data_IF_875615237969
#
_entry.id   IF_875615237969
#
_cell.length_a   1.000
_cell.length_b   1.000
_cell.length_c   1.000
_cell.angle_alpha   90.00
_cell.angle_beta   90.00
_cell.angle_gamma   90.00
#
_symmetry.space_group_name_H-M   'P 1'
#
loop_
_entity.id
_entity.type
_entity.pdbx_description
1 polymer ?
#
# COMPACT_ATOMS: atom_id res chain seq x y z
N UNK A 1 -43.05 22.17 -2.70
CA UNK A 1 -43.68 21.66 -4.04
C UNK A 1 -43.51 21.23 -4.99
N UNK A 2 -43.56 20.48 -6.23
CA UNK A 2 -43.13 20.63 -7.28
C UNK A 2 -41.98 20.19 -7.81
N UNK A 3 -42.02 18.97 -8.58
CA UNK A 3 -41.24 18.82 -9.55
C UNK A 3 -39.32 18.10 -9.30
N UNK A 4 -39.80 16.49 -9.44
CA UNK A 4 -38.97 16.16 -9.95
C UNK A 4 -39.74 14.58 -10.33
N UNK A 5 -40.71 15.00 -11.08
CA UNK A 5 -41.32 13.52 -12.16
C UNK A 5 -40.54 13.63 -13.86
N UNK A 6 -40.91 12.19 -14.14
CA UNK A 6 -40.00 11.19 -15.13
C UNK A 6 -38.92 11.20 -15.52
N UNK A 7 -38.65 9.89 -15.00
CA UNK A 7 -37.86 8.75 -15.80
C UNK A 7 -37.93 7.25 -15.84
N UNK A 8 -39.29 7.21 -15.44
CA UNK A 8 -39.43 5.44 -15.62
C UNK A 8 -41.03 5.04 -16.06
N UNK A 9 -40.71 4.96 -17.61
CA UNK A 9 -41.28 4.62 -18.65
C UNK A 9 -40.84 2.94 -19.44
N UNK A 10 -40.82 1.89 -18.92
CA UNK A 10 -40.24 1.43 -19.56
C UNK A 10 -40.00 0.01 -19.22
N UNK A 11 -39.98 -0.10 -17.99
CA UNK A 11 -39.90 -1.24 -16.99
C UNK A 11 -40.96 -2.19 -16.13
N UNK A 12 -42.00 -2.49 -17.29
CA UNK A 12 -43.64 -3.06 -16.82
C UNK A 12 -43.30 -4.65 -17.21
N UNK A 13 -42.80 -5.06 -17.93
CA UNK A 13 -42.64 -6.41 -18.74
C UNK A 13 -41.64 -6.83 -18.44
N UNK A 14 -40.74 -6.67 -18.52
CA UNK A 14 -39.68 -7.75 -17.61
C UNK A 14 -39.86 -8.09 -16.56
N UNK A 15 -40.25 -7.37 -15.39
CA UNK A 15 -40.12 -7.74 -13.94
C UNK A 15 -41.43 -8.80 -13.71
N UNK A 16 -42.60 -8.32 -14.06
CA UNK A 16 -43.75 -8.87 -14.48
C UNK A 16 -43.50 -10.60 -14.67
N UNK A 17 -43.11 -10.87 -15.78
CA UNK A 17 -42.44 -12.49 -16.11
C UNK A 17 -41.35 -12.61 -15.10
N UNK A 18 -40.36 -12.19 -14.23
CA UNK A 18 -39.94 -12.61 -13.39
C UNK A 18 -40.05 -12.66 -12.02
N UNK A 19 -41.67 -11.63 -11.23
CA UNK A 19 -42.52 -12.45 -10.74
C UNK A 19 -43.37 -13.32 -10.69
N UNK A 20 -43.78 -13.93 -11.79
CA UNK A 20 -44.46 -15.19 -12.15
C UNK A 20 -43.61 -16.13 -12.41
N UNK A 21 -42.21 -16.01 -13.22
CA UNK A 21 -41.23 -17.28 -12.89
C UNK A 21 -40.99 -17.93 -11.20
N UNK A 22 -40.76 -16.55 -10.13
CA UNK A 22 -40.73 -16.83 -8.83
C UNK A 22 -41.81 -17.22 -8.17
N UNK A 23 -42.92 -17.53 -8.35
CA UNK A 23 -43.65 -17.78 -7.57
C UNK A 23 -44.72 -16.82 -7.19
N UNK A 24 -44.60 -15.56 -6.79
CA UNK A 24 -44.83 -13.98 -6.09
C UNK A 24 -46.26 -14.22 -6.06
N UNK A 25 -47.19 -13.88 -5.37
CA UNK A 25 -48.78 -13.62 -5.73
C UNK A 25 -48.75 -11.81 -6.41
N UNK A 26 -49.31 -11.62 -7.65
CA UNK A 26 -49.09 -10.29 -8.15
C UNK A 26 -49.62 -9.62 -6.83
N UNK A 27 -50.54 -9.38 -5.85
CA UNK A 27 -51.04 -8.41 -5.03
C UNK A 27 -49.98 -7.74 -4.41
N UNK A 28 -48.94 -9.00 -3.33
CA UNK A 28 -47.94 -8.67 -2.90
C UNK A 28 -46.94 -8.16 -3.28
N UNK A 29 -46.78 -8.60 -4.82
CA UNK A 29 -45.13 -8.09 -5.32
C UNK A 29 -45.56 -6.64 -5.51
N UNK A 30 -46.59 -6.15 -5.77
CA UNK A 30 -46.97 -4.53 -5.94
C UNK A 30 -47.20 -3.80 -4.90
N UNK A 31 -47.23 -4.37 -4.06
CA UNK A 31 -47.29 -3.62 -2.16
C UNK A 31 -46.09 -3.40 -1.72
N UNK A 32 -44.81 -4.62 -1.79
CA UNK A 32 -43.65 -4.45 -1.46
C UNK A 32 -42.75 -2.85 -2.35
N UNK A 33 -42.96 -2.92 -3.58
CA UNK A 33 -42.66 -1.51 -3.66
C UNK A 33 -43.12 -0.43 -3.53
N UNK A 34 -44.48 -0.16 -2.70
CA UNK A 34 -44.79 0.98 -1.98
C UNK A 34 -44.66 1.24 -0.98
N UNK A 35 -44.46 0.39 -0.19
CA UNK A 35 -43.85 0.64 1.35
C UNK A 35 -42.62 -0.68 1.93
N UNK A 36 -41.49 -0.31 2.12
CA UNK A 36 -40.31 -1.36 2.32
C UNK A 36 -40.55 -1.27 3.93
N UNK A 37 -41.22 -2.12 4.56
CA UNK A 37 -40.98 -2.55 6.06
C UNK A 37 -40.02 -3.34 6.37
N UNK A 38 -39.09 -3.57 7.37
CA UNK A 38 -38.10 -4.65 8.13
C UNK A 38 -39.26 -5.79 8.12
N UNK A 39 -40.21 -5.69 9.00
CA UNK A 39 -40.84 -7.01 9.58
C UNK A 39 -41.37 -7.45 8.47
N UNK A 40 -41.96 -7.53 7.52
CA UNK A 40 -42.63 -8.53 7.04
C UNK A 40 -41.24 -9.20 5.61
N UNK A 41 -40.16 -8.72 5.61
CA UNK A 41 -39.34 -9.28 5.17
C UNK A 41 -38.85 -10.37 5.59
N UNK A 42 -39.24 -10.78 7.01
CA UNK A 42 -38.67 -12.06 8.07
C UNK A 42 -39.28 -13.10 7.62
N UNK A 43 -41.18 -13.02 6.95
CA UNK A 43 -41.85 -13.59 6.86
C UNK A 43 -41.51 -14.69 5.17
N UNK A 44 -41.25 -13.74 4.34
CA UNK A 44 -40.83 -14.30 3.10
C UNK A 44 -39.79 -14.86 3.18
N UNK A 45 -38.84 -14.92 3.89
CA UNK A 45 -37.38 -15.56 4.29
C UNK A 45 -37.43 -17.03 4.65
N UNK A 46 -38.62 -17.06 5.97
CA UNK A 46 -38.95 -18.36 5.99
C UNK A 46 -39.82 -19.05 5.08
N UNK A 47 -40.71 -18.72 4.67
CA UNK A 47 -41.30 -19.51 3.64
C UNK A 47 -40.27 -19.97 2.62
N UNK A 48 -39.07 -19.41 1.77
CA UNK A 48 -38.83 -19.90 0.76
C UNK A 48 -37.63 -20.99 1.06
N UNK A 49 -37.08 -20.32 2.44
CA UNK A 49 -36.60 -21.57 3.02
C UNK A 49 -36.96 -22.49 2.95
N UNK A 50 -38.04 -22.89 3.60
CA UNK A 50 -39.00 -23.98 4.38
C UNK A 50 -39.45 -24.58 3.12
N UNK A 51 -40.08 -23.99 1.63
CA UNK A 51 -40.49 -24.78 0.63
C UNK A 51 -38.67 -25.50 -0.17
N UNK A 52 -38.09 -24.92 0.06
CA UNK A 52 -36.62 -25.55 -0.67
C UNK A 52 -36.22 -26.64 0.04
N UNK A 53 -36.67 -26.93 1.29
CA UNK A 53 -36.29 -27.88 2.59
C UNK A 53 -37.43 -28.57 2.42
N UNK A 54 -38.88 -28.65 2.38
CA UNK A 54 -39.56 -29.40 2.11
C UNK A 54 -39.54 -30.10 0.29
N UNK A 55 -39.04 -29.62 -0.55
CA UNK A 55 -38.96 -29.79 -2.10
C UNK A 55 -37.69 -31.08 -1.72
N UNK A 56 -36.44 -30.98 -1.12
CA UNK A 56 -35.35 -31.69 -1.15
C UNK A 56 -35.81 -32.94 -0.11
N UNK A 57 -36.26 -32.64 1.32
CA UNK A 57 -37.29 -33.96 1.81
C UNK A 57 -37.89 -34.28 1.06
N UNK A 58 -38.71 -34.10 0.37
CA UNK A 58 -40.01 -35.29 -0.54
C UNK A 58 -39.22 -36.22 -1.85
N UNK A 59 -37.84 -35.16 -2.46
CA UNK A 59 -36.98 -36.02 -3.33
C UNK A 59 -35.99 -37.04 -2.76
N UNK A 60 -35.86 -36.68 -1.86
CA UNK A 60 -35.08 -37.85 -0.55
C UNK A 60 -36.25 -39.10 -0.62
N UNK A 61 -37.44 -39.21 -0.37
CA UNK A 61 -38.03 -39.82 0.16
C UNK A 61 -38.50 -40.95 -1.00
N UNK A 62 -37.93 -39.99 -2.64
CA UNK A 62 -38.75 -40.61 -3.61
C UNK A 62 -37.47 -41.79 -4.40
N UNK A 63 -36.48 -41.92 -3.90
CA UNK A 63 -35.40 -42.95 -4.55
C UNK A 63 -34.92 -42.51 -5.40
N UNK A 64 -34.82 -41.19 -5.77
CA UNK A 64 -33.84 -40.76 -6.96
C UNK A 64 -32.43 -41.66 -7.00
N UNK A 65 -32.10 -41.69 -8.03
CA UNK A 65 -30.69 -42.12 -8.64
C UNK A 65 -29.38 -41.15 -8.33
N UNK A 66 -28.83 -41.23 -8.06
CA UNK A 66 -27.34 -40.38 -7.36
C UNK A 66 -27.38 -38.80 -8.41
N UNK A 67 -27.68 -39.95 -9.73
CA UNK A 67 -27.27 -38.84 -11.22
C UNK A 67 -28.00 -38.20 -11.36
N UNK A 68 -29.50 -38.57 -11.55
CA UNK A 68 -30.58 -37.66 -11.43
C UNK A 68 -30.48 -36.40 -10.55
N UNK A 69 -30.09 -36.66 -9.36
CA UNK A 69 -29.90 -35.59 -8.17
C UNK A 69 -28.86 -34.75 -8.41
N UNK A 70 -28.00 -34.87 -9.02
CA UNK A 70 -26.21 -34.37 -9.37
C UNK A 70 -26.65 -33.12 -10.57
N UNK A 71 -27.62 -33.48 -11.78
CA UNK A 71 -27.57 -33.13 -13.06
C UNK A 71 -28.91 -32.21 -12.89
N UNK A 72 -29.99 -32.38 -11.69
CA UNK A 72 -30.77 -31.09 -11.37
C UNK A 72 -30.15 -30.57 -10.23
N UNK A 73 -29.16 -30.76 -9.73
CA UNK A 73 -28.25 -29.94 -8.42
C UNK A 73 -27.95 -28.81 -9.52
N UNK A 74 -26.89 -29.18 -10.67
CA UNK A 74 -25.98 -28.49 -11.87
C UNK A 74 -27.16 -27.61 -12.34
N UNK A 75 -28.07 -28.20 -12.81
CA UNK A 75 -29.69 -26.80 -13.19
C UNK A 75 -29.96 -25.86 -11.99
N UNK A 76 -30.20 -26.36 -11.16
CA UNK A 76 -30.44 -25.60 -10.09
C UNK A 76 -29.02 -24.48 -9.67
N UNK A 77 -28.12 -24.72 -9.94
CA UNK A 77 -27.14 -24.17 -9.77
C UNK A 77 -26.56 -22.96 -10.94
N UNK A 78 -27.11 -23.49 -12.63
CA UNK A 78 -27.05 -22.72 -13.47
C UNK A 78 -27.91 -21.92 -13.82
N UNK A 79 -29.48 -21.91 -13.52
CA UNK A 79 -30.10 -21.01 -12.62
C UNK A 79 -29.95 -19.71 -12.05
N UNK A 80 -29.03 -20.04 -11.16
CA UNK A 80 -28.50 -19.20 -10.12
C UNK A 80 -27.34 -18.40 -10.53
N UNK A 81 -26.48 -18.58 -11.89
CA UNK A 81 -25.13 -18.22 -12.61
C UNK A 81 -25.34 -17.29 -13.27
N UNK A 82 -27.01 -17.19 -13.54
CA UNK A 82 -27.42 -16.24 -14.75
C UNK A 82 -28.41 -15.18 -14.20
N UNK A 83 -28.17 -14.72 -13.07
CA UNK A 83 -28.97 -13.88 -12.05
C UNK A 83 -28.29 -12.64 -12.05
N UNK A 84 -28.46 -11.36 -11.99
CA UNK A 84 -27.74 -10.50 -12.06
C UNK A 84 -26.65 -10.14 -10.64
N UNK A 85 -25.66 -9.67 -10.81
CA UNK A 85 -25.16 -9.54 -9.76
C UNK A 85 -25.27 -8.80 -8.35
N UNK A 86 -26.75 -7.73 -8.45
CA UNK A 86 -27.19 -7.26 -7.88
C UNK A 86 -28.75 -7.93 -6.73
N UNK A 87 -28.92 -9.20 -7.60
CA UNK A 87 -29.59 -9.94 -7.02
C UNK A 87 -29.35 -11.16 -6.25
N UNK A 88 -27.69 -11.48 -6.80
CA UNK A 88 -26.98 -12.48 -5.83
C UNK A 88 -26.78 -11.18 -4.13
N UNK A 89 -26.32 -10.23 -4.34
CA UNK A 89 -26.79 -9.48 -3.10
C UNK A 89 -27.38 -9.43 -2.24
N UNK A 90 -28.88 -9.64 -3.01
CA UNK A 90 -29.76 -9.53 -2.42
C UNK A 90 -30.74 -10.91 -1.77
N UNK A 91 -30.64 -12.08 -2.19
CA UNK A 91 -30.67 -13.50 -2.23
C UNK A 91 -30.06 -14.07 -0.71
N UNK A 92 -28.88 -14.17 -1.17
CA UNK A 92 -27.20 -14.32 0.21
C UNK A 92 -27.49 -13.36 1.32
N UNK A 93 -28.41 -12.92 1.56
CA UNK A 93 -28.04 -12.15 3.15
C UNK A 93 -27.37 -12.78 4.11
N UNK A 94 -26.79 -13.59 4.54
CA UNK A 94 -25.49 -14.31 5.18
C UNK A 94 -24.38 -13.60 4.85
N UNK A 95 -23.27 -12.82 5.60
CA UNK A 95 -22.22 -12.77 6.11
C UNK A 95 -20.91 -12.56 4.59
N UNK A 96 -21.26 -12.03 3.62
CA UNK A 96 -19.93 -12.21 2.79
C UNK A 96 -19.15 -11.01 4.05
N UNK A 97 -18.27 -11.74 5.05
CA UNK A 97 -17.32 -10.87 4.93
C UNK A 97 -16.16 -10.45 4.12
N UNK A 98 -16.59 -9.59 3.14
CA UNK A 98 -15.68 -8.84 2.26
C UNK A 98 -14.54 -8.53 3.29
N UNK A 99 -13.35 -9.09 3.12
CA UNK A 99 -12.20 -9.13 4.17
C UNK A 99 -11.55 -7.76 3.47
N UNK A 100 -11.32 -6.99 4.45
CA UNK A 100 -10.86 -5.54 4.66
C UNK A 100 -9.93 -5.20 4.14
N UNK A 101 -9.40 -4.06 3.69
CA UNK A 101 -7.72 -3.65 3.67
C UNK A 101 -7.75 -2.72 4.87
N UNK A 102 -6.81 -2.41 5.93
CA UNK A 102 -6.94 -1.51 6.36
C UNK A 102 -5.32 -0.83 6.07
N UNK A 103 -5.13 0.35 5.89
CA UNK A 103 -3.93 1.65 6.19
C UNK A 103 -3.65 1.94 7.42
N UNK A 104 -2.44 1.80 7.97
CA UNK A 104 -2.39 1.71 9.18
C UNK A 104 -0.94 2.24 9.88
N UNK A 105 -0.63 3.47 10.79
CA UNK A 105 0.41 3.43 11.43
C UNK A 105 0.58 2.99 12.90
N UNK A 106 1.60 2.41 13.71
CA UNK A 106 1.41 1.98 14.88
C UNK A 106 1.87 3.10 15.98
N UNK A 107 1.05 3.48 16.39
CA UNK A 107 1.67 4.41 17.74
C UNK A 107 2.32 6.06 17.40
N UNK A 108 2.29 6.65 18.11
CA UNK A 108 2.94 8.20 17.73
C UNK A 108 4.36 8.08 16.71
N UNK A 109 4.58 9.16 16.24
CA UNK A 109 5.88 8.42 15.35
C UNK A 109 5.95 7.09 14.46
N UNK A 110 4.95 6.58 14.39
CA UNK A 110 5.31 5.17 14.50
C UNK A 110 6.01 4.09 15.50
N UNK A 111 6.18 4.51 16.60
CA UNK A 111 7.30 3.76 17.57
C UNK A 111 6.56 2.39 17.68
N UNK A 112 6.20 2.00 17.13
CA UNK A 112 5.76 0.55 17.47
C UNK A 112 5.83 -0.09 15.84
N UNK A 113 5.99 0.07 15.28
CA UNK A 113 6.21 -0.55 14.08
C UNK A 113 7.26 -1.67 13.64
N UNK A 114 8.33 -1.43 14.31
CA UNK A 114 9.69 -2.37 14.31
C UNK A 114 9.04 -3.59 15.01
N UNK A 115 8.49 -3.82 15.85
CA UNK A 115 7.96 -4.50 16.98
C UNK A 115 7.09 -5.18 16.70
N UNK A 116 5.95 -4.34 15.86
CA UNK A 116 5.01 -4.95 14.78
C UNK A 116 5.49 -5.97 13.99
N UNK A 117 6.48 -5.38 12.94
CA UNK A 117 7.21 -6.15 11.59
C UNK A 117 7.69 -7.23 12.21
N UNK A 118 8.71 -6.99 13.43
CA UNK A 118 9.84 -8.22 14.07
C UNK A 118 8.41 -9.55 14.59
N UNK A 119 7.42 -8.83 15.11
CA UNK A 119 6.83 -10.11 15.77
C UNK A 119 5.08 -10.55 15.19
N UNK A 120 5.65 -9.90 13.64
CA UNK A 120 4.19 -10.68 12.85
C UNK A 120 2.96 -10.38 14.12
N UNK A 121 2.75 -8.68 13.94
CA UNK A 121 1.14 -7.95 15.28
C UNK A 121 0.92 -6.84 13.96
N UNK A 122 -0.08 -6.83 14.06
CA UNK A 122 -0.83 -5.49 13.79
C UNK A 122 -1.13 -4.48 15.59
N UNK A 123 -0.90 -3.59 15.32
CA UNK A 123 -1.14 -2.81 16.97
C UNK A 123 -2.26 -1.62 16.66
N UNK A 124 -2.46 -1.32 17.87
CA UNK A 124 -3.12 -0.10 18.36
C UNK A 124 -3.25 0.32 20.12
N UNK A 125 -3.06 0.88 20.64
CA UNK A 125 -3.35 1.43 21.87
C UNK A 125 -4.18 2.25 22.62
N UNK A 126 -4.37 2.50 24.01
CA UNK A 126 -5.00 2.74 24.57
C UNK A 126 -3.77 3.67 25.63
N UNK A 127 -4.91 5.06 26.24
CA UNK A 127 -4.03 5.14 27.47
C UNK A 127 -4.80 4.73 28.69
N UNK A 128 -3.99 4.58 29.56
CA UNK A 128 -3.74 3.23 30.73
C UNK A 128 -5.14 3.32 31.39
N UNK A 129 -5.60 4.75 31.72
CA UNK A 129 -6.73 4.95 32.27
C UNK A 129 -8.19 4.68 31.84
N UNK A 130 -8.20 4.80 30.51
CA UNK A 130 -8.94 5.07 29.40
C UNK A 130 -9.21 2.86 29.51
N UNK A 131 -8.15 1.95 29.48
CA UNK A 131 -8.07 0.42 29.18
C UNK A 131 -9.53 -0.42 29.37
N UNK A 132 -9.48 0.36 30.84
CA UNK A 132 -10.74 -0.38 31.94
C UNK A 132 -12.32 -0.87 31.11
N UNK A 133 -12.32 0.37 30.84
CA UNK A 133 -13.79 0.74 29.91
C UNK A 133 -13.74 0.27 28.98
N UNK A 134 -12.67 -0.27 28.04
CA UNK A 134 -13.03 -0.71 26.76
C UNK A 134 -12.78 -2.01 27.24
N UNK A 135 -12.25 -2.01 27.73
CA UNK A 135 -12.31 -4.32 28.12
C UNK A 135 -13.88 -4.19 28.89
N UNK A 136 -14.34 -3.59 29.49
CA UNK A 136 -15.79 -3.45 29.87
C UNK A 136 -16.50 -3.57 28.85
N UNK A 137 -16.25 -3.06 27.65
CA UNK A 137 -17.19 -2.43 26.83
C UNK A 137 -18.15 -1.37 26.70
N UNK A 138 -17.58 -0.43 27.98
CA UNK A 138 -18.52 0.51 28.33
C UNK A 138 -18.03 1.91 27.56
N UNK A 139 -18.68 1.74 26.71
CA UNK A 139 -18.45 3.06 25.30
C UNK A 139 -18.72 4.38 26.04
N UNK A 140 -19.47 4.47 27.21
CA UNK A 140 -19.87 6.06 27.23
C UNK A 140 -19.20 6.62 28.19
N UNK A 141 -18.65 5.33 29.65
CA UNK A 141 -17.59 5.57 30.65
C UNK A 141 -16.64 5.54 29.48
N UNK A 142 -15.57 5.31 28.40
CA UNK A 142 -14.86 5.67 27.55
C UNK A 142 -15.10 7.01 27.16
N UNK A 143 -15.83 7.10 26.47
CA UNK A 143 -15.69 8.33 25.69
C UNK A 143 -15.58 9.54 26.96
N UNK A 144 -16.28 9.78 27.60
CA UNK A 144 -16.48 10.83 28.82
C UNK A 144 -14.90 10.67 29.64
N UNK A 145 -14.83 9.40 30.06
CA UNK A 145 -13.00 9.48 30.46
C UNK A 145 -12.22 10.44 29.76
N UNK A 146 -11.92 10.03 28.26
CA UNK A 146 -11.18 10.53 27.12
C UNK A 146 -11.24 11.77 26.92
N UNK A 147 -12.81 12.62 26.85
CA UNK A 147 -12.74 13.96 26.62
C UNK A 147 -12.18 14.92 28.33
N UNK A 148 -12.69 14.21 29.14
CA UNK A 148 -11.82 14.95 30.65
C UNK A 148 -10.58 14.99 30.43
N UNK A 149 -9.64 13.75 30.33
CA UNK A 149 -8.61 13.50 30.34
C UNK A 149 -7.45 13.96 29.15
N UNK A 150 -7.36 13.37 27.97
CA UNK A 150 -6.77 13.49 26.73
C UNK A 150 -6.85 15.11 26.29
N UNK A 151 -5.84 15.15 25.29
CA UNK A 151 -5.86 16.19 24.30
C UNK A 151 -5.32 15.32 23.25
N UNK A 152 -6.17 15.40 22.00
CA UNK A 152 -5.39 15.04 20.55
C UNK A 152 -4.18 16.01 20.38
N UNK A 153 -3.38 14.93 19.34
CA UNK A 153 -2.00 15.71 18.99
C UNK A 153 -1.54 16.39 19.02
N UNK A 154 -2.81 17.56 18.34
CA UNK A 154 -2.90 19.20 18.00
C UNK A 154 -2.76 19.46 19.38
N UNK A 155 -2.97 19.01 20.35
CA UNK A 155 -3.30 19.85 22.03
C UNK A 155 -4.43 20.26 22.39
N UNK A 156 -5.66 19.49 21.56
CA UNK A 156 -6.78 20.25 22.01
C UNK A 156 -7.89 19.26 23.07
N UNK A 157 -8.49 19.30 23.62
CA UNK A 157 -9.64 18.89 24.13
C UNK A 157 -10.14 17.71 23.30
N UNK A 158 -10.43 16.57 22.82
CA UNK A 158 -10.95 15.96 22.36
C UNK A 158 -12.69 15.86 22.05
N UNK A 159 -13.50 15.59 20.82
CA UNK A 159 -15.08 15.64 20.60
C UNK A 159 -14.98 14.38 21.09
N UNK A 160 -16.26 13.73 21.45
CA UNK A 160 -16.99 12.97 21.06
C UNK A 160 -17.22 12.41 20.41
N UNK A 161 -17.15 12.35 18.91
CA UNK A 161 -17.07 11.87 17.73
C UNK A 161 -15.37 11.25 17.78
N UNK A 162 -14.68 11.79 18.49
CA UNK A 162 -12.86 11.41 18.18
C UNK A 162 -12.56 10.85 19.20
N UNK A 163 -13.14 10.48 20.43
CA UNK A 163 -12.98 9.42 21.54
C UNK A 163 -13.46 8.74 21.26
N UNK A 164 -14.90 8.34 20.81
CA UNK A 164 -15.75 7.33 19.95
C UNK A 164 -14.81 7.44 18.97
N UNK A 165 -14.20 7.23 18.46
CA UNK A 165 -13.34 6.76 17.17
C UNK A 165 -12.02 5.95 17.64
N UNK A 166 -11.65 6.77 18.91
CA UNK A 166 -10.52 6.10 19.51
C UNK A 166 -10.60 4.10 19.79
N UNK A 167 -12.10 4.76 20.48
CA UNK A 167 -12.74 3.15 20.82
C UNK A 167 -12.98 1.96 19.99
N UNK A 168 -13.37 2.42 18.92
CA UNK A 168 -13.66 1.51 17.71
C UNK A 168 -12.33 0.61 17.12
N UNK A 169 -10.98 1.96 16.88
CA UNK A 169 -9.85 1.36 16.91
C UNK A 169 -9.20 0.34 17.67
N UNK A 170 -9.28 0.53 18.83
CA UNK A 170 -8.86 -0.74 19.32
C UNK A 170 -9.39 -1.77 18.98
N UNK A 171 -10.98 -1.81 18.86
CA UNK A 171 -12.49 -2.91 18.88
C UNK A 171 -11.85 -3.26 17.62
N UNK A 172 -11.20 -2.56 16.62
CA UNK A 172 -10.95 -3.02 15.08
C UNK A 172 -9.96 -3.95 15.13
N UNK A 173 -8.46 -3.09 15.82
CA UNK A 173 -7.46 -4.34 16.02
C UNK A 173 -7.76 -5.76 16.93
N UNK A 174 -8.16 -5.49 17.90
CA UNK A 174 -8.65 -6.33 18.66
C UNK A 174 -9.32 -7.68 17.85
N UNK A 175 -10.40 -7.60 16.85
CA UNK A 175 -11.36 -8.39 16.89
C UNK A 175 -11.18 -8.53 15.26
N UNK A 176 -9.90 -8.10 14.41
CA UNK A 176 -9.57 -8.22 12.93
C UNK A 176 -9.56 -9.53 12.68
N UNK A 177 -9.93 -10.75 11.79
CA UNK A 177 -9.32 -11.72 11.36
C UNK A 177 -9.39 -11.71 10.01
N UNK A 178 -8.45 -12.27 9.36
CA UNK A 178 -8.33 -12.44 7.99
C UNK A 178 -8.40 -11.28 7.04
N UNK A 179 -8.38 -9.78 7.66
CA UNK A 179 -8.61 -8.83 6.91
C UNK A 179 -6.61 -8.46 6.29
N UNK A 180 -6.84 -7.85 5.68
CA UNK A 180 -5.41 -6.99 4.91
C UNK A 180 -4.60 -5.84 5.73
N UNK A 181 -3.96 -5.75 5.72
CA UNK A 181 -2.91 -4.55 6.64
C UNK A 181 -1.92 -4.02 5.81
N UNK A 182 -1.66 -2.86 5.82
CA UNK A 182 -0.86 -2.21 5.04
C UNK A 182 -0.07 -0.69 5.71
N UNK A 183 1.15 -1.15 5.25
CA UNK A 183 1.80 -0.05 6.17
C UNK A 183 2.74 0.63 5.05
N UNK A 184 3.22 1.45 5.27
CA UNK A 184 4.37 2.41 4.33
C UNK A 184 5.35 3.03 5.52
N UNK A 185 6.68 2.29 5.52
CA UNK A 185 7.89 2.47 6.15
C UNK A 185 8.97 2.90 4.87
N UNK A 186 9.45 4.61 4.80
CA UNK A 186 10.39 4.50 3.69
C UNK A 186 9.79 4.59 2.29
N UNK A 187 10.76 4.10 1.42
CA UNK A 187 10.64 3.65 0.30
C UNK A 187 9.65 2.49 0.17
N UNK A 188 9.50 1.94 1.35
CA UNK A 188 9.14 0.65 1.17
C UNK A 188 7.04 0.62 1.39
N UNK A 189 6.34 -0.49 0.75
CA UNK A 189 5.11 -0.67 1.05
C UNK A 189 5.04 -2.29 1.81
N UNK A 190 4.33 -2.36 3.02
CA UNK A 190 4.45 -3.37 3.66
C UNK A 190 3.24 -3.59 3.93
N UNK A 191 2.65 -5.01 3.69
CA UNK A 191 1.35 -5.47 4.12
C UNK A 191 1.85 -6.99 4.84
N UNK A 192 0.43 -7.48 5.52
CA UNK A 192 -0.15 -8.45 6.23
C UNK A 192 -1.66 -8.93 6.11
N UNK A 193 -1.63 -10.42 6.38
CA UNK A 193 -3.05 -10.58 6.96
C UNK A 193 -3.22 -11.02 8.41
N UNK A 194 -4.06 -10.57 8.91
CA UNK A 194 -4.28 -10.60 10.56
C UNK A 194 -4.76 -11.80 10.60
N UNK A 195 -4.59 -12.88 11.95
CA UNK A 195 -4.78 -14.07 12.25
C UNK A 195 -6.47 -13.80 12.95
N UNK A 196 -6.97 -14.82 13.14
CA UNK A 196 -8.24 -14.79 14.13
C UNK A 196 -7.81 -15.07 15.69
N UNK A 197 -6.33 -15.29 16.11
CA UNK A 197 -6.38 -15.51 17.14
C UNK A 197 -6.47 -14.29 18.38
N UNK A 198 -6.03 -14.71 19.61
CA UNK A 198 -6.86 -13.73 20.49
C UNK A 198 -5.50 -12.39 20.54
N UNK A 199 -5.77 -11.23 20.67
CA UNK A 199 -4.85 -10.52 20.81
C UNK A 199 -4.39 -10.45 22.29
N UNK A 200 -2.98 -9.95 22.05
CA UNK A 200 -2.19 -9.87 23.75
C UNK A 200 -2.46 -8.07 24.23
N UNK A 201 -1.95 -7.88 25.20
CA UNK A 201 -2.01 -6.75 25.47
C UNK A 201 -0.95 -6.32 26.50
N UNK A 202 -0.34 -5.00 26.14
CA UNK A 202 1.17 -5.09 27.00
C UNK A 202 1.30 -3.82 27.39
N UNK A 203 1.54 -2.88 28.76
CA UNK A 203 2.02 -1.95 29.62
C UNK A 203 2.83 -1.29 29.31
N UNK A 204 3.54 -0.18 28.77
CA UNK A 204 4.44 0.61 28.37
C UNK A 204 4.40 1.91 27.99
N UNK A 205 5.73 2.62 29.00
CA UNK A 205 5.96 4.23 28.18
C UNK A 205 6.05 4.24 26.59
N UNK A 206 5.31 5.50 25.81
CA UNK A 206 5.83 5.20 24.74
C UNK A 206 7.42 5.95 24.59
N UNK A 207 8.19 4.97 23.88
CA UNK A 207 9.81 5.23 23.37
C UNK A 207 9.48 6.75 22.75
N UNK A 208 9.03 7.94 23.04
CA UNK A 208 9.17 8.95 22.25
C UNK A 208 9.39 10.51 23.32
N UNK A 209 9.65 11.37 22.79
CA UNK A 209 9.63 12.80 23.62
C UNK A 209 8.08 13.01 24.00
N UNK A 210 7.74 12.92 25.23
CA UNK A 210 6.82 13.29 26.12
C UNK A 210 5.77 12.06 25.88
N UNK A 211 6.28 10.84 25.61
CA UNK A 211 5.79 9.50 26.10
C UNK A 211 5.70 9.43 27.04
N UNK A 212 3.62 9.07 27.19
CA UNK A 212 2.85 8.35 27.96
C UNK A 212 2.76 7.34 28.37
N UNK A 213 2.16 6.79 29.46
CA UNK A 213 2.05 4.91 29.32
C UNK A 213 0.48 5.32 28.98
N UNK A 214 0.76 3.60 28.22
CA UNK A 214 -0.40 2.96 26.85
C UNK A 214 -0.56 1.49 27.12
N UNK A 215 -1.30 1.36 26.70
CA UNK A 215 -1.90 -0.11 26.80
C UNK A 215 -1.47 -0.92 25.53
N UNK A 216 -0.70 -0.84 24.56
CA UNK A 216 -0.51 -1.96 23.47
C UNK A 216 -1.28 -2.98 23.60
N UNK A 217 -2.21 -3.02 22.15
CA UNK A 217 -3.04 -4.08 21.92
C UNK A 217 -2.13 -4.69 20.80
N UNK A 218 -1.63 -5.74 20.60
CA UNK A 218 -1.44 -6.17 19.67
C UNK A 218 -1.88 -7.55 19.19
N UNK A 219 -2.43 -7.65 17.58
CA UNK A 219 -3.04 -8.92 17.00
C UNK A 219 -1.85 -9.63 16.45
N UNK A 220 -2.25 -10.65 16.43
CA UNK A 220 -1.06 -11.73 15.69
C UNK A 220 -2.04 -11.45 14.34
N UNK A 221 -0.78 -11.42 13.36
CA UNK A 221 -1.15 -11.35 12.05
C UNK A 221 0.32 -12.56 10.94
N UNK A 222 0.03 -12.63 10.05
CA UNK A 222 1.36 -12.93 9.09
C UNK A 222 2.73 -12.16 9.33
N UNK A 223 3.54 -12.88 8.75
CA UNK A 223 4.95 -12.12 8.80
C UNK A 223 4.76 -10.57 8.08
N UNK A 224 5.22 -9.63 8.07
CA UNK A 224 5.02 -8.40 6.99
C UNK A 224 5.90 -8.99 5.93
N UNK A 225 5.44 -8.48 5.10
CA UNK A 225 5.87 -8.48 3.53
C UNK A 225 6.09 -6.99 2.90
N UNK A 226 7.09 -6.76 1.98
CA UNK A 226 7.21 -5.55 1.30
C UNK A 226 7.36 -6.28 -0.39
N UNK A 227 7.03 -7.50 -0.62
CA UNK A 227 6.70 -7.88 -1.63
C UNK A 227 4.92 -8.35 -1.96
N UNK A 228 4.77 -8.29 -3.56
CA UNK A 228 3.85 -8.71 -3.92
C UNK A 228 3.85 -10.37 -3.18
N UNK A 229 2.51 -11.37 -3.80
CA UNK A 229 2.88 -12.37 -3.86
C UNK A 229 2.89 -13.32 -4.98
N UNK A 230 3.29 -11.92 -5.84
CA UNK A 230 4.73 -12.97 -7.24
C UNK A 230 5.86 -12.63 -7.15
N UNK A 231 6.32 -12.19 -5.67
CA UNK A 231 7.91 -11.70 -5.23
C UNK A 231 8.22 -10.41 -5.81
N UNK A 232 7.15 -9.53 -6.13
CA UNK A 232 8.00 -7.89 -6.78
C UNK A 232 8.04 -7.14 -5.73
N UNK A 233 8.95 -6.52 -5.46
CA UNK A 233 9.08 -5.79 -4.38
C UNK A 233 8.45 -4.38 -4.33
N UNK A 234 7.01 -3.80 -3.42
CA UNK A 234 6.15 -3.10 -3.15
C UNK A 234 7.32 -1.46 -3.05
N UNK A 235 7.75 -0.98 -3.89
CA UNK A 235 8.26 0.62 -3.92
C UNK A 235 7.65 1.29 -4.21
N UNK A 236 7.56 2.68 -2.68
CA UNK A 236 6.50 3.50 -2.90
C UNK A 236 6.59 4.36 -3.92
N UNK A 237 8.28 4.70 -4.37
CA UNK A 237 8.14 5.56 -5.45
C UNK A 237 8.12 4.99 -6.87
N UNK A 238 7.48 3.83 -7.01
CA UNK A 238 7.16 3.27 -8.50
C UNK A 238 5.91 3.23 -8.25
N UNK A 239 5.19 3.44 -6.89
CA UNK A 239 3.69 3.18 -6.89
C UNK A 239 3.23 4.21 -7.90
N UNK A 240 1.99 4.22 -8.18
CA UNK A 240 0.84 5.21 -9.14
C UNK A 240 0.71 6.03 -8.57
N UNK A 241 0.70 7.61 -8.81
CA UNK A 241 0.44 8.74 -7.96
C UNK A 241 -0.82 8.63 -7.55
N UNK A 242 -1.70 8.06 -8.31
CA UNK A 242 -2.99 7.73 -7.30
C UNK A 242 -3.07 6.95 -6.05
N UNK A 243 -2.15 6.09 -6.40
CA UNK A 243 -2.37 4.87 -5.25
C UNK A 243 -1.88 5.50 -3.95
N UNK A 244 -0.48 6.35 -4.21
CA UNK A 244 0.01 7.13 -3.01
C UNK A 244 -0.95 8.31 -2.12
N UNK A 245 -1.95 8.49 -2.90
CA UNK A 245 -3.16 9.23 -2.57
C UNK A 245 -4.16 8.48 -0.98
N UNK A 246 -3.64 7.15 -1.06
CA UNK A 246 -4.59 6.65 0.05
C UNK A 246 -3.74 4.99 0.72
N UNK A 247 -3.02 5.10 0.00
CA UNK A 247 -1.67 3.53 0.61
C UNK A 247 -0.81 4.50 1.67
N UNK A 248 -1.38 5.90 1.78
CA UNK A 248 -0.58 6.09 3.24
C UNK A 248 -1.36 6.50 4.05
N UNK A 249 -1.42 6.91 5.20
CA UNK A 249 -2.46 7.75 6.02
C UNK A 249 -1.65 8.49 7.48
N UNK A 250 -2.06 9.32 7.66
CA UNK A 250 -1.24 10.24 9.03
C UNK A 250 -2.14 9.69 10.09
N UNK A 251 -3.18 9.52 9.79
CA UNK A 251 -4.19 8.86 11.20
C UNK A 251 -3.60 7.47 11.72
N UNK A 252 -3.95 7.00 12.64
CA UNK A 252 -3.27 5.64 13.42
C UNK A 252 -3.82 4.68 12.67
N UNK A 253 -5.45 4.68 11.55
CA UNK A 253 -6.19 3.57 11.09
C UNK A 253 -6.68 4.49 10.13
N UNK A 254 -7.08 3.73 9.01
CA UNK A 254 -8.40 3.71 8.03
C UNK A 254 -8.78 2.71 7.52
N UNK A 255 -9.76 2.13 7.08
CA UNK A 255 -10.39 0.97 6.35
C UNK A 255 -10.30 1.70 4.38
N UNK A 256 -10.12 0.77 3.37
CA UNK A 256 -9.96 1.46 2.20
C UNK A 256 -11.34 1.42 2.08
N UNK A 257 -12.26 2.06 1.16
CA UNK A 257 -13.20 1.62 0.54
C UNK A 257 -13.30 0.85 -0.58
N UNK A 258 -14.42 -0.06 -1.04
CA UNK A 258 -14.61 -1.03 -1.69
C UNK A 258 -13.14 -0.66 -3.50
N UNK A 259 -13.22 0.01 -3.66
CA UNK A 259 -12.80 0.36 -4.80
C UNK A 259 -10.97 0.51 -4.47
N UNK A 260 -10.78 1.15 -3.44
CA UNK A 260 -9.20 1.11 -3.32
C UNK A 260 -9.36 -0.14 -2.88
N UNK A 261 -9.62 -0.44 -2.17
CA UNK A 261 -9.79 -2.46 -1.37
C UNK A 261 -9.20 -3.15 -2.58
N UNK A 262 -9.86 -3.08 -3.31
CA UNK A 262 -9.49 -3.90 -4.82
C UNK A 262 -8.28 -3.72 -5.52
N UNK A 263 -8.39 -2.01 -5.89
CA UNK A 263 -6.52 -2.39 -6.18
C UNK A 263 -5.82 -2.65 -5.41
N UNK A 264 -5.87 -2.54 -4.35
CA UNK A 264 -4.44 -2.99 -3.23
C UNK A 264 -4.63 -4.48 -3.49
N UNK A 265 -5.42 -5.04 -3.21
CA UNK A 265 -5.79 -6.62 -3.28
C UNK A 265 -4.98 -7.13 -4.82
N UNK A 266 -5.27 -6.72 -5.53
CA UNK A 266 -5.08 -6.80 -6.72
C UNK A 266 -3.08 -6.00 -7.17
N UNK A 267 -2.86 -5.07 -6.43
CA UNK A 267 -1.44 -4.74 -6.22
C UNK A 267 -1.10 -5.91 -5.60
N UNK A 268 -1.12 -6.11 -4.27
CA UNK A 268 -0.87 -7.06 -3.60
C UNK A 268 -0.32 -7.99 -3.86
N UNK A 269 -1.60 -9.06 -4.92
CA UNK A 269 -1.41 -10.22 -6.00
C UNK A 269 -0.38 -10.42 -6.71
N UNK A 270 0.16 -8.73 -7.11
CA UNK A 270 1.18 -8.75 -8.73
C UNK A 270 0.39 -8.51 -9.64
N UNK A 271 -1.20 -8.36 -9.79
CA UNK A 271 -1.90 -8.41 -11.02
C UNK A 271 -2.18 -7.11 -11.88
N UNK A 272 -2.98 -7.62 -13.37
CA UNK A 272 -2.47 -6.30 -14.09
C UNK A 272 -3.46 -5.37 -13.74
N UNK A 273 -2.90 -3.82 -13.35
CA UNK A 273 -3.57 -2.59 -12.48
C UNK A 273 -4.42 -1.92 -14.07
N UNK A 274 -3.94 -2.40 -15.31
CA UNK A 274 -4.66 -1.46 -15.77
C UNK A 274 -5.52 -0.97 -16.16
N UNK A 275 -6.66 -1.77 -15.67
CA UNK A 275 -8.15 -1.59 -15.21
C UNK A 275 -8.72 0.09 -14.48
N UNK A 276 -7.54 0.08 -13.42
CA UNK A 276 -7.75 1.63 -12.69
C UNK A 276 -6.76 2.25 -13.36
N UNK A 277 -5.32 2.41 -13.57
CA UNK A 277 -4.58 3.19 -14.60
C UNK A 277 -5.16 3.89 -15.93
N UNK A 278 -5.89 3.09 -16.57
CA UNK A 278 -6.60 3.73 -17.82
C UNK A 278 -7.66 4.47 -17.22
N UNK A 279 -8.31 4.64 -16.33
CA UNK A 279 -9.17 5.57 -15.99
C UNK A 279 -8.89 7.03 -15.98
N UNK A 280 -9.67 7.81 -16.87
CA UNK A 280 -9.68 9.47 -16.36
C UNK A 280 -9.34 10.17 -15.53
N UNK A 281 -9.37 9.51 -14.29
CA UNK A 281 -9.37 10.03 -12.71
C UNK A 281 -7.99 9.70 -12.51
N UNK A 282 -7.61 8.38 -12.98
CA UNK A 282 -5.82 7.98 -12.83
C UNK A 282 -5.01 8.34 -13.63
N UNK A 283 -5.70 8.51 -15.11
CA UNK A 283 -4.52 9.16 -15.96
C UNK A 283 -4.25 10.46 -15.76
N UNK A 284 -5.50 11.57 -15.46
CA UNK A 284 -5.26 12.72 -15.46
C UNK A 284 -4.13 12.99 -13.80
N UNK A 285 -4.54 12.02 -12.70
CA UNK A 285 -3.54 12.26 -11.64
C UNK A 285 -2.24 12.35 -12.17
N UNK A 286 -1.83 11.60 -12.85
CA UNK A 286 -0.31 10.50 -13.71
C UNK A 286 -0.06 11.76 -14.35
N UNK A 287 -0.73 12.67 -14.86
CA UNK A 287 -0.48 13.61 -15.87
C UNK A 287 0.48 14.95 -15.33
N UNK A 288 -1.07 15.14 -13.55
CA UNK A 288 -0.44 16.21 -12.71
C UNK A 288 0.50 16.04 -12.43
N UNK A 289 1.36 14.34 -12.16
CA UNK A 289 1.82 14.17 -11.43
C UNK A 289 3.64 13.87 -12.49
N UNK A 290 3.91 14.66 -13.26
CA UNK A 290 5.01 15.05 -14.41
C UNK A 290 6.06 15.27 -14.23
N UNK A 291 6.27 14.99 -12.67
CA UNK A 291 7.51 14.86 -12.15
C UNK A 291 7.83 13.88 -11.35
N UNK A 292 8.93 12.51 -12.01
CA UNK A 292 9.04 11.57 -11.06
C UNK A 292 8.20 10.44 -11.41
N UNK A 293 6.96 9.95 -12.27
CA UNK A 293 6.38 8.97 -12.22
C UNK A 293 7.05 8.12 -13.25
N UNK A 294 7.93 6.58 -12.76
CA UNK A 294 7.72 5.57 -14.24
C UNK A 294 6.66 4.77 -13.83
N UNK A 295 5.92 4.38 -14.83
CA UNK A 295 4.95 3.35 -14.20
C UNK A 295 5.16 1.75 -14.17
N UNK A 296 4.75 1.41 -13.37
CA UNK A 296 5.13 -0.07 -13.33
C UNK A 296 4.63 -0.77 -14.13
N UNK A 297 5.17 -1.52 -15.31
CA UNK A 297 4.78 -2.01 -16.48
C UNK A 297 5.40 -3.44 -16.01
N UNK A 298 4.85 -4.15 -15.49
CA UNK A 298 5.34 -5.73 -15.01
C UNK A 298 6.32 -6.34 -16.49
N UNK A 299 7.26 -6.49 -16.05
CA UNK A 299 8.17 -6.85 -16.84
C UNK A 299 8.22 -8.68 -17.22
N UNK A 300 8.53 -8.92 -18.03
CA UNK A 300 8.96 -10.24 -18.73
C UNK A 300 9.53 -10.88 -17.46
N UNK A 301 9.37 -12.32 -17.21
CA UNK A 301 10.19 -12.94 -16.01
C UNK A 301 11.54 -13.40 -15.58
N UNK A 302 12.37 -12.69 -16.72
CA UNK A 302 13.39 -12.40 -17.23
C UNK A 302 13.93 -10.93 -16.29
N UNK A 303 12.43 -9.99 -15.90
CA UNK A 303 13.03 -8.93 -14.87
C UNK A 303 12.47 -9.52 -13.77
N UNK A 304 11.67 -10.42 -13.42
CA UNK A 304 11.72 -11.08 -11.98
C UNK A 304 12.77 -11.78 -11.44
N UNK A 305 13.50 -12.72 -12.16
CA UNK A 305 14.90 -13.05 -11.77
C UNK A 305 15.90 -11.87 -11.42
N UNK A 306 16.28 -10.92 -12.30
CA UNK A 306 16.83 -9.73 -12.16
C UNK A 306 16.72 -9.22 -10.69
N UNK A 307 15.44 -9.17 -10.18
CA UNK A 307 15.07 -8.58 -8.88
C UNK A 307 15.26 -9.44 -7.71
N UNK A 308 15.48 -10.88 -7.97
CA UNK A 308 14.75 -11.53 -7.12
C UNK A 308 17.05 -11.92 -6.68
N UNK A 309 18.20 -11.73 -7.52
CA UNK A 309 19.39 -11.78 -7.51
C UNK A 309 19.78 -10.49 -6.80
N UNK A 310 19.50 -9.47 -6.45
CA UNK A 310 19.70 -7.89 -6.22
C UNK A 310 20.14 -8.35 -4.27
N UNK A 311 18.60 -9.04 -4.03
CA UNK A 311 18.15 -8.73 -2.87
C UNK A 311 19.35 -9.70 -1.80
N UNK A 312 19.96 -10.82 -2.90
CA UNK A 312 20.94 -11.45 -1.78
C UNK A 312 22.44 -11.18 -1.96
N UNK A 313 22.78 -9.69 -2.46
CA UNK A 313 24.01 -9.57 -2.10
C UNK A 313 23.71 -7.54 -1.85
N UNK A 314 24.20 -7.85 -0.45
CA UNK A 314 23.96 -6.60 -0.10
C UNK A 314 25.39 -6.13 0.46
N UNK A 315 25.70 -4.50 0.59
CA UNK A 315 26.40 -3.25 0.78
C UNK A 315 27.35 -2.96 -0.30
N UNK A 316 27.72 -3.38 -1.89
CA UNK A 316 27.83 -2.70 -2.86
C UNK A 316 26.26 -2.33 -3.78
N UNK A 317 25.52 -2.86 -3.17
CA UNK A 317 24.66 -2.62 -4.34
C UNK A 317 23.35 -1.33 -3.89
N UNK A 318 23.29 -0.76 -2.39
CA UNK A 318 22.55 0.31 -2.45
C UNK A 318 23.37 1.35 -2.22
N UNK A 319 24.60 1.80 -2.80
CA UNK A 319 25.39 2.94 -2.80
C UNK A 319 25.38 2.98 -4.75
N UNK A 320 25.36 2.07 -5.45
CA UNK A 320 25.69 1.79 -6.49
C UNK A 320 23.85 2.23 -7.12
N UNK A 321 22.85 2.09 -6.45
CA UNK A 321 21.02 1.97 -6.62
C UNK A 321 21.34 3.58 -6.26
N UNK A 322 21.63 3.99 -5.10
CA UNK A 322 21.26 5.47 -5.33
C UNK A 322 22.08 6.12 -5.76
N UNK A 323 23.58 6.35 -6.49
CA UNK A 323 23.96 7.07 -7.69
C UNK A 323 23.46 6.93 -9.04
N UNK A 324 22.83 5.78 -9.60
CA UNK A 324 22.49 5.36 -10.29
C UNK A 324 20.42 6.51 -10.61
N UNK A 325 20.30 6.33 -9.66
CA UNK A 325 19.04 7.16 -8.66
C UNK A 325 19.16 8.88 -9.07
N UNK A 326 20.32 9.19 -8.53
CA UNK A 326 20.81 10.39 -8.31
C UNK A 326 21.51 10.92 -10.10
N UNK A 327 21.92 10.17 -10.75
CA UNK A 327 22.16 10.44 -12.37
C UNK A 327 20.87 10.90 -12.70
N UNK A 328 19.74 9.99 -12.91
CA UNK A 328 18.30 10.04 -13.28
C UNK A 328 17.38 10.73 -12.89
N UNK A 329 17.81 11.09 -11.49
CA UNK A 329 17.00 12.40 -11.53
C UNK A 329 17.55 14.08 -12.06
N UNK A 330 18.84 14.09 -11.70
CA UNK A 330 19.54 15.10 -12.53
C UNK A 330 19.68 15.41 -13.95
N UNK A 331 19.73 14.21 -14.46
CA UNK A 331 19.28 14.05 -15.97
C UNK A 331 18.01 14.59 -16.30
N UNK A 332 17.30 13.95 -15.86
CA UNK A 332 15.55 14.70 -15.47
C UNK A 332 14.93 15.78 -15.35
N UNK A 333 16.06 16.87 -14.18
CA UNK A 333 16.06 17.94 -14.75
C UNK A 333 16.77 19.22 -15.19
N UNK A 334 17.38 18.95 -15.93
CA UNK A 334 18.02 19.61 -17.04
C UNK A 334 17.69 19.67 -18.39
N UNK A 335 16.15 20.34 -18.37
CA UNK A 335 15.61 20.36 -19.70
C UNK A 335 15.38 22.28 -20.26
N UNK A 336 16.64 22.88 -19.61
CA UNK A 336 16.89 23.78 -20.62
C UNK A 336 15.80 25.24 -20.03
N UNK A 337 15.42 25.27 -19.03
CA UNK A 337 14.97 26.54 -18.32
C UNK A 337 15.89 27.54 -17.91
N UNK A 338 15.47 28.75 -18.44
CA UNK A 338 16.49 30.31 -17.91
C UNK A 338 16.18 30.30 -16.45
N UNK A 339 17.12 30.05 -15.75
CA UNK A 339 17.66 30.78 -14.80
C UNK A 339 19.34 30.93 -15.25
N UNK A 340 19.39 32.73 -14.67
CA UNK A 340 21.15 33.26 -14.94
C UNK A 340 21.85 31.97 -14.45
N UNK A 341 21.95 30.72 -15.10
CA UNK A 341 23.29 29.82 -15.19
C UNK A 341 23.31 29.01 -16.51
N UNK A 342 23.95 28.74 -17.55
CA UNK A 342 24.00 28.13 -18.46
C UNK A 342 24.50 26.42 -18.11
N UNK A 343 23.04 25.79 -17.92
CA UNK A 343 22.55 24.61 -17.25
C UNK A 343 23.05 24.11 -18.60
N UNK A 344 23.95 23.07 -18.67
CA UNK A 344 24.12 22.07 -20.12
C UNK A 344 23.45 20.45 -19.84
N UNK A 345 22.83 20.51 -20.85
CA UNK A 345 22.06 19.33 -21.38
C UNK A 345 22.68 18.12 -20.78
N UNK A 346 22.28 17.48 -20.14
CA UNK A 346 22.94 15.88 -19.64
C UNK A 346 22.28 14.38 -19.89
N UNK A 347 22.55 14.23 -21.00
CA UNK A 347 21.98 12.78 -21.34
C UNK A 347 22.40 11.83 -20.52
N UNK A 348 21.93 10.76 -20.71
CA UNK A 348 22.06 9.54 -20.06
C UNK A 348 22.13 8.08 -21.29
N UNK A 349 23.38 7.81 -21.44
CA UNK A 349 23.93 7.01 -22.31
C UNK A 349 23.58 6.03 -22.04
N UNK A 350 22.96 5.50 -21.04
CA UNK A 350 22.39 3.97 -20.64
C UNK A 350 21.11 3.47 -20.90
N UNK A 351 21.21 1.87 -21.50
CA UNK A 351 19.89 1.66 -21.90
C UNK A 351 18.74 1.50 -20.66
N UNK A 352 19.24 1.39 -19.45
CA UNK A 352 18.25 1.26 -18.13
C UNK A 352 18.97 1.58 -16.99
N UNK A 353 18.66 1.88 -15.93
CA UNK A 353 19.07 2.35 -14.98
C UNK A 353 19.55 0.89 -14.34
N UNK A 354 19.38 0.09 -14.74
CA UNK A 354 20.00 -1.49 -14.18
C UNK A 354 21.25 -1.39 -14.67
N UNK A 355 21.30 -1.15 -16.18
CA UNK A 355 22.64 -0.93 -17.44
C UNK A 355 23.77 -0.37 -16.41
N UNK A 356 23.65 0.75 -16.08
CA UNK A 356 24.00 1.90 -15.32
C UNK A 356 24.93 1.27 -13.68
N UNK A 357 23.71 0.52 -13.26
CA UNK A 357 23.85 0.42 -11.81
C UNK A 357 25.21 -0.55 -11.94
N UNK A 358 25.21 -1.86 -13.05
CA UNK A 358 25.35 -2.62 -12.65
C UNK A 358 27.17 -2.26 -13.59
N UNK A 359 27.03 -1.13 -14.42
CA UNK A 359 28.38 -0.56 -14.97
C UNK A 359 28.98 0.56 -13.37
N UNK A 360 28.01 0.87 -12.70
CA UNK A 360 28.67 1.38 -11.53
C UNK A 360 29.04 0.20 -10.72
N UNK A 361 28.98 -0.58 -10.18
CA UNK A 361 29.44 -2.05 -9.65
C UNK A 361 31.02 -2.27 -10.22
N UNK A 362 30.91 -2.51 -11.78
CA UNK A 362 32.09 -2.55 -12.04
C UNK A 362 33.26 -1.67 -12.12
N UNK A 363 33.48 -0.30 -12.40
CA UNK A 363 33.80 0.46 -11.57
C UNK A 363 34.04 0.84 -10.42
N UNK A 364 33.62 0.44 -9.77
CA UNK A 364 33.49 0.20 -8.51
C UNK A 364 34.68 -1.26 -7.76
N UNK A 365 34.47 -1.76 -8.65
CA UNK A 365 35.49 -2.96 -8.14
C UNK A 365 36.91 -3.04 -8.88
N UNK A 366 36.68 -2.08 -10.39
CA UNK A 366 37.89 -1.92 -10.76
C UNK A 366 38.78 -0.70 -10.20
N UNK A 367 38.07 0.24 -9.75
CA UNK A 367 38.84 1.14 -8.61
C UNK A 367 39.15 0.46 -6.90
N UNK A 368 38.80 -0.89 -7.32
CA UNK A 368 39.01 -1.06 -5.76
C UNK A 368 38.45 -0.41 -4.40
N UNK A 369 37.14 0.13 -4.85
CA UNK A 369 36.59 0.83 -3.71
C UNK A 369 37.23 1.90 -3.28
N UNK A 370 38.06 2.69 -4.36
CA UNK A 370 38.84 4.29 -3.55
C UNK A 370 38.29 4.97 -4.51
N UNK A 371 38.39 6.62 -4.00
CA UNK A 371 37.94 7.52 -4.79
C UNK A 371 39.05 7.41 -5.99
N UNK A 372 38.60 7.75 -7.10
CA UNK A 372 39.56 7.61 -8.46
C UNK A 372 40.29 8.99 -8.67
N UNK A 373 39.90 10.19 -7.86
CA UNK A 373 40.58 11.65 -7.98
C UNK A 373 41.46 11.63 -6.82
N UNK A 374 41.33 10.73 -5.60
CA UNK A 374 42.25 11.08 -4.22
C UNK A 374 42.64 9.79 -4.02
N UNK A 375 42.36 8.80 -4.17
CA UNK A 375 42.90 7.21 -3.91
C UNK A 375 42.49 7.12 -2.40
N UNK A 376 41.59 7.48 -1.74
CA UNK A 376 40.76 7.96 -0.55
C UNK A 376 40.20 6.30 -0.49
N UNK A 377 39.90 5.96 0.52
CA UNK A 377 38.40 4.82 0.96
C UNK A 377 37.12 5.73 0.52
N UNK A 378 36.56 4.64 -0.08
CA UNK A 378 34.54 5.19 -0.10
C UNK A 378 34.29 4.42 0.52
N UNK A 379 33.48 5.75 1.26
CA UNK A 379 32.85 5.34 2.48
C UNK A 379 31.15 4.58 1.60
N UNK A 380 31.24 3.70 2.08
CA UNK A 380 29.72 2.89 1.00
C UNK A 380 28.33 2.92 2.56
N UNK A 381 28.19 2.93 3.57
CA UNK A 381 27.40 3.19 4.80
C UNK A 381 26.73 4.70 4.84
N UNK A 382 25.81 4.82 4.41
CA UNK A 382 25.29 6.53 4.65
C UNK A 382 24.60 6.76 5.94
N UNK A 383 24.12 5.46 6.39
CA UNK A 383 23.58 5.43 8.49
C UNK A 383 24.63 6.05 9.06
N UNK A 384 26.09 5.49 9.03
CA UNK A 384 26.88 5.92 9.89
C UNK A 384 28.23 6.28 9.76
N UNK A 385 28.30 6.63 8.37
CA UNK A 385 29.83 7.24 7.51
C UNK A 385 29.62 8.41 7.33
N UNK A 386 30.71 9.29 7.28
CA UNK A 386 30.79 10.51 6.66
C UNK A 386 30.29 11.19 5.31
N UNK A 387 29.38 12.00 5.76
CA UNK A 387 28.78 12.45 4.33
C UNK A 387 29.89 12.93 3.30
N UNK A 388 30.75 13.71 3.32
CA UNK A 388 31.78 13.95 3.12
C UNK A 388 32.58 12.82 1.74
N UNK A 389 32.33 11.72 2.64
CA UNK A 389 33.43 10.64 2.47
C UNK A 389 32.23 9.80 1.59
N UNK A 390 31.43 9.69 1.46
CA UNK A 390 30.36 8.79 0.57
C UNK A 390 31.12 8.92 -0.85
N UNK A 391 30.58 7.72 -1.70
CA UNK A 391 30.66 7.43 -2.79
C UNK A 391 29.58 8.61 -3.49
N UNK A 392 30.11 8.64 -4.95
CA UNK A 392 29.63 9.54 -5.55
C UNK A 392 30.08 9.25 -6.97
N UNK A 393 29.08 9.91 -7.80
CA UNK A 393 29.45 9.27 -9.44
C UNK A 393 30.07 10.98 -9.86
N UNK A 394 30.73 10.86 -10.39
CA UNK A 394 31.86 12.29 -11.40
C UNK A 394 32.04 11.71 -12.74
N UNK A 395 31.72 12.37 -13.71
CA UNK A 395 32.04 12.59 -15.52
C UNK A 395 33.40 12.88 -15.52
N UNK A 396 33.85 11.69 -16.08
CA UNK A 396 35.58 12.56 -15.91
C UNK A 396 35.29 13.69 -16.91
N UNK A 397 34.81 13.93 -18.59
CA UNK A 397 34.67 15.23 -18.79
C UNK A 397 33.19 15.33 -18.78
N UNK A 398 33.14 16.91 -17.88
CA UNK A 398 32.09 17.42 -17.69
C UNK A 398 31.56 17.96 -18.64
N UNK A 399 31.82 17.73 -20.36
CA UNK A 399 31.60 18.54 -21.40
C UNK A 399 30.71 17.10 -21.51
N UNK A 400 31.04 15.92 -21.42
CA UNK A 400 30.20 15.04 -21.88
C UNK A 400 28.92 14.27 -21.15
N UNK A 401 28.11 13.45 -21.67
CA UNK A 401 26.95 13.05 -20.80
C UNK A 401 27.44 11.69 -20.11
N UNK A 402 26.26 11.15 -19.27
CA UNK A 402 26.55 10.18 -18.45
C UNK A 402 26.81 8.67 -18.63
N UNK A 403 27.71 8.03 -19.71
CA UNK A 403 28.17 7.41 -20.69
C UNK A 403 29.22 6.11 -20.55
N UNK A 404 29.12 5.17 -21.00
CA UNK A 404 29.82 4.20 -20.92
C UNK A 404 31.76 4.51 -21.20
N UNK A 405 32.46 4.43 -20.28
CA UNK A 405 34.09 5.30 -20.37
C UNK A 405 34.10 6.84 -20.31
N UNK A 406 32.98 7.47 -19.94
CA UNK A 406 33.21 8.99 -19.13
C UNK A 406 32.73 9.06 -17.67
N UNK A 407 32.60 7.96 -17.06
CA UNK A 407 32.19 7.85 -15.60
C UNK A 407 33.17 7.30 -14.95
N UNK A 408 33.42 7.80 -13.27
CA UNK A 408 34.26 7.54 -12.08
C UNK A 408 33.64 7.51 -11.10
N UNK A 409 34.21 6.49 -10.04
CA UNK A 409 33.76 6.98 -8.80
C UNK A 409 34.40 7.54 -7.55
N UNK A 410 34.21 8.64 -6.95
CA UNK A 410 34.89 9.61 -6.27
C UNK A 410 34.36 9.87 -4.91
N UNK A 411 35.46 10.55 -3.91
CA UNK A 411 34.61 10.99 -2.98
C UNK A 411 33.28 12.17 -2.78
N UNK A 412 32.27 12.39 -2.36
CA UNK A 412 31.38 13.47 -2.47
C UNK A 412 32.06 14.81 -2.44
N UNK A 413 32.85 14.83 -1.28
CA UNK A 413 34.01 16.06 -1.48
C UNK A 413 34.81 16.59 -2.37
N UNK A 414 34.93 15.73 -3.06
CA UNK A 414 36.07 15.88 -4.00
C UNK A 414 35.29 16.15 -5.25
N UNK A 415 34.05 15.21 -5.49
CA UNK A 415 33.19 15.70 -6.70
C UNK A 415 32.64 17.04 -6.39
N UNK A 416 32.15 17.73 -5.25
CA UNK A 416 32.21 19.05 -4.93
C UNK A 416 33.26 20.16 -5.01
N UNK A 417 34.17 19.40 -4.82
CA UNK A 417 35.72 20.31 -5.06
C UNK A 417 35.62 20.64 -6.16
N UNK A 418 36.30 19.39 -7.55
CA UNK A 418 35.98 19.58 -8.39
C UNK A 418 35.30 20.31 -9.07
N UNK A 419 34.06 20.30 -9.22
CA UNK A 419 32.72 20.59 -9.58
C UNK A 419 32.96 20.81 -11.06
N UNK A 420 32.84 21.70 -11.96
CA UNK A 420 33.02 21.84 -13.01
C UNK A 420 34.78 21.91 -13.82
N UNK A 421 35.92 21.87 -12.96
CA UNK A 421 37.11 21.78 -13.82
C UNK A 421 37.55 20.26 -14.32
N UNK A 422 38.90 20.64 -14.52
CA UNK A 422 39.56 19.38 -15.11
C UNK A 422 40.30 18.31 -14.22
N UNK A 423 39.71 17.15 -14.06
CA UNK A 423 40.55 16.12 -13.72
C UNK A 423 41.90 16.35 -13.31
N UNK A 424 43.12 16.47 -14.52
CA UNK A 424 44.09 16.68 -14.45
C UNK A 424 44.49 17.99 -13.29
N UNK A 425 43.96 19.04 -13.74
CA UNK A 425 44.34 20.33 -12.68
C UNK A 425 43.94 19.93 -11.15
N UNK A 426 43.00 19.14 -11.18
CA UNK A 426 42.08 19.00 -9.34
C UNK A 426 43.01 18.01 -9.04
N UNK A 427 43.68 16.81 -9.78
CA UNK A 427 44.38 15.97 -9.04
C UNK A 427 46.12 16.78 -8.97
N UNK A 428 46.54 17.52 -9.35
CA UNK A 428 47.60 18.34 -9.38
C UNK A 428 47.57 19.28 -7.97
N UNK A 429 46.48 19.55 -7.97
CA UNK A 429 45.90 20.83 -6.59
C UNK A 429 45.74 19.50 -5.63
N UNK A 430 45.30 18.83 -5.50
CA UNK A 430 45.48 17.36 -4.45
C UNK A 430 46.81 17.14 -4.00
N UNK A 431 47.55 16.94 -4.65
CA UNK A 431 49.32 16.38 -5.01
C UNK A 431 49.96 17.51 -3.85
N UNK A 432 49.65 19.16 -4.48
CA UNK A 432 50.30 20.55 -3.44
C UNK A 432 49.68 19.95 -2.23
N UNK A 433 47.95 19.86 -2.36
CA UNK A 433 47.85 19.84 -0.82
C UNK A 433 48.86 18.79 0.34
N UNK A 434 49.02 18.02 -0.60
CA UNK A 434 49.50 16.38 0.34
C UNK A 434 50.75 16.49 0.31
N UNK A 435 51.43 17.35 -0.40
CA UNK A 435 53.30 18.02 -0.13
C UNK A 435 52.95 19.24 0.66
N UNK A 436 52.24 19.82 1.02
CA UNK A 436 52.45 21.19 2.29
C UNK A 436 52.12 20.21 3.81
N UNK A 437 51.40 19.13 3.74
CA UNK A 437 51.07 18.46 5.40
C UNK A 437 52.54 17.62 5.51
N UNK A 438 53.55 17.69 4.59
CA UNK A 438 54.72 16.56 5.05
C UNK A 438 55.58 17.35 4.70
N UNK A 439 55.73 19.09 5.34
CA UNK A 439 56.61 19.00 5.78
C UNK A 439 56.47 19.44 7.46
#
# INVERSE_FOLDING_TARGET
MHHVGQFYAGIPGAISRAAVLSGIPAPLATELLRHPSKDRFGECRHAASARVKRRLRAELASGSSSKTMLRKLSEIFSQCLSMPVRLMRYLYGARWITMKVYIANFGRQNYEWPICRERGTVATMNAVDAQKYWAANDREGYVSNRMANDTTAAGKKPTKATASRWFNLMTTVAETAGDVWVHKDGDLLWWTTSHGDTPFFETKKEPIERGREVVVCHKPCEPWSNKSKKGVPLRWNELHPKAKDFLSTEATLQSLSPLYRDYTLALIAGDDLSQWHDTPLWAKRSEHAKKGYAPVKYGSQADKIAYQRAAELFEAADAAERMARTVVATTNSANGQTVERVVKKKDLGFPSAAALQDHIIEIMGAQEYCCELTGLPLELDEVNGDPAMFASLDRIDSSRHYEPGNLQVVCRFANFWKGASDDMEFRRLIEVIRSSVSI
#
